data_IF_289654596155
#
_entry.id   IF_289654596155
#
_cell.length_a   1.000
_cell.length_b   1.000
_cell.length_c   1.000
_cell.angle_alpha   90.00
_cell.angle_beta   90.00
_cell.angle_gamma   90.00
#
_symmetry.space_group_name_H-M   'P 1'
#
loop_
_entity.id
_entity.type
_entity.pdbx_description
1 polymer ?
#
# COMPACT_ATOMS: atom_id res chain seq x y z
N UNK A 1 39.64 -6.07 4.40
CA UNK A 1 39.65 -7.54 3.87
C UNK A 1 38.98 -8.65 3.35
N UNK A 2 39.35 -8.81 2.15
CA UNK A 2 38.59 -9.29 0.95
C UNK A 2 39.31 -10.87 0.99
N UNK A 3 38.23 -11.89 0.87
CA UNK A 3 38.41 -13.26 0.44
C UNK A 3 37.79 -14.05 0.90
N UNK A 4 36.31 -14.05 0.69
CA UNK A 4 35.73 -15.59 0.82
C UNK A 4 35.95 -16.17 -0.79
N UNK A 5 37.04 -16.94 -0.59
CA UNK A 5 37.56 -18.02 -1.45
C UNK A 5 36.22 -18.95 -1.54
N UNK A 6 35.24 -18.60 -1.99
CA UNK A 6 34.20 -20.41 -1.93
C UNK A 6 34.35 -21.02 -2.84
N UNK A 7 34.94 -22.28 -2.86
CA UNK A 7 35.68 -23.51 -3.53
C UNK A 7 33.93 -23.88 -4.47
N UNK A 8 34.22 -24.54 -5.38
CA UNK A 8 33.44 -24.89 -6.05
C UNK A 8 32.01 -25.62 -5.30
N UNK A 9 31.27 -24.91 -5.27
CA UNK A 9 29.50 -25.36 -4.26
C UNK A 9 28.80 -26.55 -5.56
N UNK A 10 28.94 -27.26 -4.54
CA UNK A 10 28.44 -28.68 -5.15
C UNK A 10 26.94 -28.89 -4.99
N UNK A 11 26.04 -28.85 -6.17
CA UNK A 11 24.99 -28.94 -6.20
C UNK A 11 24.42 -30.18 -5.23
N UNK A 12 23.60 -29.64 -4.50
CA UNK A 12 22.98 -31.03 -2.96
C UNK A 12 21.54 -30.89 -3.73
N UNK A 13 20.97 -31.80 -4.33
CA UNK A 13 19.13 -32.10 -3.97
C UNK A 13 18.36 -31.94 -2.92
N UNK A 14 18.89 -31.95 -2.07
CA UNK A 14 18.48 -31.92 -0.93
C UNK A 14 18.05 -30.50 -0.48
N UNK A 15 19.16 -30.18 -0.40
CA UNK A 15 19.16 -28.49 -0.27
C UNK A 15 18.46 -28.00 -1.13
N UNK A 16 18.35 -28.47 -2.24
CA UNK A 16 17.38 -27.48 -3.32
C UNK A 16 16.33 -27.50 -3.39
N UNK A 17 15.73 -29.01 -2.89
CA UNK A 17 13.64 -29.09 -2.44
C UNK A 17 13.84 -28.56 -1.30
N UNK A 18 14.26 -28.28 -0.39
CA UNK A 18 13.64 -27.78 1.00
C UNK A 18 13.93 -26.33 0.76
N UNK A 19 15.05 -25.91 -0.46
CA UNK A 19 15.07 -24.18 -0.32
C UNK A 19 13.73 -23.77 -1.20
N UNK A 20 13.59 -24.43 -2.54
CA UNK A 20 12.12 -24.55 -3.29
C UNK A 20 10.76 -24.83 -2.44
N UNK A 21 10.34 -25.46 -0.98
CA UNK A 21 9.82 -25.70 -0.28
C UNK A 21 9.47 -24.41 0.41
N UNK A 22 10.84 -23.76 1.32
CA UNK A 22 10.83 -22.41 1.94
C UNK A 22 10.33 -21.47 1.07
N UNK A 23 10.72 -21.51 -0.16
CA UNK A 23 10.39 -20.25 -1.12
C UNK A 23 9.24 -20.17 -1.20
N UNK A 24 8.78 -21.36 -1.83
CA UNK A 24 7.01 -21.57 -1.87
C UNK A 24 6.47 -21.34 -0.48
N UNK A 25 6.34 -21.59 0.76
CA UNK A 25 5.93 -21.18 2.10
C UNK A 25 5.76 -19.66 2.00
N UNK A 26 7.26 -19.20 2.04
CA UNK A 26 7.25 -18.22 2.10
C UNK A 26 6.13 -16.67 1.24
N UNK A 27 6.08 -17.43 -0.09
CA UNK A 27 5.05 -16.50 -0.98
C UNK A 27 3.62 -16.80 -0.92
N UNK A 28 3.38 -18.10 -0.30
CA UNK A 28 2.23 -18.20 0.62
C UNK A 28 1.90 -17.50 1.51
N UNK A 29 2.97 -17.16 2.53
CA UNK A 29 2.29 -16.42 3.68
C UNK A 29 2.25 -15.11 3.99
N UNK A 30 3.02 -15.21 2.67
CA UNK A 30 3.07 -13.14 2.11
C UNK A 30 1.70 -13.28 1.54
N UNK A 31 1.15 -13.97 0.66
CA UNK A 31 0.19 -13.42 0.49
C UNK A 31 -0.91 -13.89 1.47
N UNK A 32 -1.00 -14.34 2.27
CA UNK A 32 -1.97 -14.37 3.01
C UNK A 32 -2.02 -13.38 3.71
N UNK A 33 -1.11 -12.70 4.08
CA UNK A 33 -0.81 -11.47 5.05
C UNK A 33 -1.11 -10.19 4.10
N UNK A 34 -0.90 -10.46 3.09
CA UNK A 34 -1.20 -9.10 1.82
C UNK A 34 -3.38 -9.64 2.21
N UNK A 35 -3.73 -10.63 1.71
CA UNK A 35 -5.50 -10.34 2.26
C UNK A 35 -5.81 -10.45 3.36
N UNK A 36 -4.68 -10.91 4.66
CA UNK A 36 -6.10 -9.98 5.99
C UNK A 36 -5.70 -8.68 6.08
N UNK A 37 -4.66 -8.22 5.41
CA UNK A 37 -4.24 -6.77 5.39
C UNK A 37 -6.04 -5.98 4.96
N UNK A 38 -6.13 -6.80 3.58
CA UNK A 38 -7.14 -6.37 2.19
C UNK A 38 -8.28 -6.26 3.35
N UNK A 39 -9.02 -7.37 3.76
CA UNK A 39 -9.45 -7.59 5.04
C UNK A 39 -9.82 -6.50 5.88
N UNK A 40 -8.55 -6.07 6.53
CA UNK A 40 -8.45 -5.08 7.58
C UNK A 40 -8.95 -3.93 7.05
N UNK A 41 -8.36 -3.73 5.58
CA UNK A 41 -8.58 -2.66 5.31
C UNK A 41 -10.20 -2.45 5.03
N UNK A 42 -10.62 -3.41 4.12
CA UNK A 42 -12.25 -3.34 3.98
C UNK A 42 -12.99 -3.01 4.70
N UNK A 43 -12.89 -3.89 6.23
CA UNK A 43 -13.69 -3.53 7.47
C UNK A 43 -13.67 -2.08 7.63
N UNK A 44 -12.47 -1.83 7.49
CA UNK A 44 -12.55 -0.48 8.21
C UNK A 44 -12.96 0.79 7.40
N UNK A 45 -12.59 0.04 6.26
CA UNK A 45 -13.19 1.12 4.75
C UNK A 45 -15.12 1.48 4.78
N UNK A 46 -15.40 0.25 5.29
CA UNK A 46 -16.88 -0.07 5.52
C UNK A 46 -17.20 0.50 7.14
N UNK A 47 -16.45 0.61 7.53
CA UNK A 47 -16.95 1.44 8.87
C UNK A 47 -17.09 3.12 8.73
N UNK A 48 -16.07 3.10 7.75
CA UNK A 48 -15.69 4.67 7.55
C UNK A 48 -17.02 5.22 6.85
N UNK A 49 -17.45 4.60 6.08
CA UNK A 49 -18.58 4.86 4.41
C UNK A 49 -19.44 4.83 5.39
N UNK A 50 -19.91 4.04 6.50
CA UNK A 50 -21.12 4.49 7.51
C UNK A 50 -21.27 5.50 7.92
N UNK A 51 -20.10 6.05 8.97
CA UNK A 51 -19.75 7.11 9.53
C UNK A 51 -19.81 8.67 8.91
N UNK A 52 -18.99 8.09 7.41
CA UNK A 52 -19.63 9.21 6.17
C UNK A 52 -21.12 9.67 6.16
N UNK A 53 -21.84 8.84 5.84
CA UNK A 53 -23.16 8.87 5.62
C UNK A 53 -24.06 9.23 6.67
N UNK A 54 -23.46 9.10 7.91
CA UNK A 54 -24.48 9.89 9.22
C UNK A 54 -23.52 11.25 9.38
N UNK A 55 -22.72 11.75 8.81
CA UNK A 55 -22.51 13.43 9.07
C UNK A 55 -22.29 14.07 7.40
N UNK A 56 -23.24 13.97 6.68
CA UNK A 56 -23.53 14.96 5.44
C UNK A 56 -23.96 16.34 6.37
N UNK A 57 -22.68 16.99 6.95
CA UNK A 57 -22.96 18.55 6.86
C UNK A 57 -22.62 18.72 5.71
N UNK A 58 -23.34 19.68 4.59
CA UNK A 58 -23.21 19.91 3.45
C UNK A 58 -21.69 20.49 3.08
N UNK A 59 -20.85 19.92 1.99
CA UNK A 59 -19.61 20.64 2.51
C UNK A 59 -19.97 22.19 1.54
N UNK A 60 -19.18 23.31 2.69
CA UNK A 60 -19.65 24.55 2.80
C UNK A 60 -19.39 24.91 0.75
N UNK A 61 -20.18 25.96 0.58
CA UNK A 61 -20.34 26.35 -0.94
C UNK A 61 -18.76 26.40 -1.64
N UNK A 62 -18.12 26.21 -2.12
CA UNK A 62 -17.03 26.72 -3.20
C UNK A 62 -16.73 28.17 -3.17
N UNK A 63 -15.64 28.81 -2.93
CA UNK A 63 -14.97 29.89 -3.00
C UNK A 63 -15.38 30.23 -4.55
N UNK A 64 -15.63 31.79 -4.49
CA UNK A 64 -15.61 32.41 -5.36
C UNK A 64 -14.56 31.86 -6.70
N UNK A 65 -14.86 31.72 -8.04
CA UNK A 65 -13.57 31.99 -9.08
C UNK A 65 -13.65 33.28 -9.21
N UNK A 66 -12.19 33.53 -9.47
CA UNK A 66 -11.95 34.92 -10.36
C UNK A 66 -11.61 34.27 -11.44
N UNK A 67 -12.27 35.65 -12.19
CA UNK A 67 -12.65 35.87 -13.75
C UNK A 67 -11.25 36.33 -14.42
N UNK A 68 -11.37 36.90 -15.69
CA UNK A 68 -9.84 37.15 -16.18
C UNK A 68 -9.84 38.63 -15.46
N UNK A 69 -11.09 39.58 -15.59
CA UNK A 69 -10.81 40.57 -14.99
C UNK A 69 -10.78 41.58 -13.68
N UNK A 70 -10.53 39.87 -12.66
CA UNK A 70 -9.92 40.10 -11.23
C UNK A 70 -8.40 40.40 -10.81
N UNK A 71 -7.67 40.02 -12.20
CA UNK A 71 -6.44 40.41 -11.91
C UNK A 71 -5.90 41.89 -12.31
N UNK A 72 -5.47 42.37 -10.87
CA UNK A 72 -5.18 44.01 -10.82
C UNK A 72 -6.36 44.56 -10.25
N UNK A 73 -7.23 44.49 -9.36
CA UNK A 73 -8.11 45.04 -8.80
C UNK A 73 -7.68 45.34 -7.64
N UNK A 74 -6.96 46.84 -7.46
CA UNK A 74 -6.71 46.84 -5.66
C UNK A 74 -7.86 47.46 -4.59
N UNK A 75 -7.63 46.16 -3.86
CA UNK A 75 -8.89 46.94 -2.91
C UNK A 75 -8.44 47.33 -2.34
N UNK A 76 -9.39 48.88 -2.48
CA UNK A 76 -9.33 50.00 -1.49
C UNK A 76 -10.13 49.93 0.00
#
# INVERSE_FOLDING_TARGET
MQGTSFGPLVFDPKIERTTRANRKAVRLAKEAASLVRLEEETSEEENLIEMVDQEQNPLPPPPPRRTLGDYGMRNN
#
